data_IF_732353563549
#
_entry.id   IF_732353563549
#
_cell.length_a   1.000
_cell.length_b   1.000
_cell.length_c   1.000
_cell.angle_alpha   90.00
_cell.angle_beta   90.00
_cell.angle_gamma   90.00
#
_symmetry.space_group_name_H-M   'P 1'
#
loop_
_entity.id
_entity.type
_entity.pdbx_description
1 polymer ?
#
# COMPACT_ATOMS: atom_id res chain seq x y z
N UNK A 1 29.65 -6.00 2.19
CA UNK A 1 28.69 -5.66 1.50
C UNK A 1 28.03 -6.58 1.06
N UNK A 2 28.01 -8.11 0.27
CA UNK A 2 27.50 -8.92 0.04
C UNK A 2 26.55 -9.70 1.47
N UNK A 3 27.33 -10.04 2.39
CA UNK A 3 26.30 -10.54 3.34
C UNK A 3 25.60 -9.35 4.03
N UNK A 4 25.14 -8.16 3.67
CA UNK A 4 25.20 -6.91 4.13
C UNK A 4 23.49 -7.10 3.45
N UNK A 5 23.92 -7.19 2.19
CA UNK A 5 22.87 -6.75 0.75
C UNK A 5 21.47 -8.45 1.19
N UNK A 6 22.44 -9.34 0.78
CA UNK A 6 21.80 -10.43 1.55
C UNK A 6 21.03 -11.07 2.92
N UNK A 7 21.45 -10.62 3.44
CA UNK A 7 20.64 -9.86 4.80
C UNK A 7 19.14 -9.37 4.90
N UNK A 8 19.71 -8.17 4.56
CA UNK A 8 18.43 -7.53 3.73
C UNK A 8 17.46 -7.70 2.86
N UNK A 9 17.72 -8.76 1.39
CA UNK A 9 16.90 -9.27 0.95
C UNK A 9 16.02 -10.48 1.47
N UNK A 10 16.87 -11.06 2.25
CA UNK A 10 16.16 -11.85 3.24
C UNK A 10 15.12 -11.31 3.79
N UNK A 11 15.67 -10.60 5.08
CA UNK A 11 14.34 -9.94 6.00
C UNK A 11 13.40 -8.87 4.88
N UNK A 12 13.66 -8.47 3.67
CA UNK A 12 12.52 -7.91 2.52
C UNK A 12 11.50 -9.26 2.46
N UNK A 13 12.10 -10.60 2.25
CA UNK A 13 11.25 -11.53 1.67
C UNK A 13 10.39 -11.85 2.92
N UNK A 14 11.11 -11.99 4.40
CA UNK A 14 10.35 -12.11 5.41
C UNK A 14 9.15 -11.53 5.28
N UNK A 15 9.34 -10.04 5.43
CA UNK A 15 8.38 -9.45 5.74
C UNK A 15 6.81 -8.98 4.35
N UNK A 16 7.46 -9.44 3.11
CA UNK A 16 6.16 -9.48 2.51
C UNK A 16 6.00 -10.77 2.22
N UNK A 17 6.10 -11.82 2.89
CA UNK A 17 5.72 -13.27 3.20
C UNK A 17 4.85 -13.10 4.30
N UNK A 18 5.02 -12.19 5.52
CA UNK A 18 4.13 -11.68 6.84
C UNK A 18 3.08 -11.14 6.41
N UNK A 19 3.48 -9.60 5.43
CA UNK A 19 2.30 -8.91 5.29
C UNK A 19 1.37 -9.31 4.24
N UNK A 20 1.71 -11.12 3.26
CA UNK A 20 0.84 -11.08 2.46
C UNK A 20 -0.30 -12.13 3.18
N UNK A 21 0.67 -13.22 4.32
CA UNK A 21 -0.40 -14.13 4.83
C UNK A 21 -1.13 -12.94 5.78
N UNK A 22 -0.95 -12.06 6.23
CA UNK A 22 -1.84 -11.19 7.30
C UNK A 22 -2.65 -10.92 5.97
N UNK A 23 -2.47 -10.16 5.10
CA UNK A 23 -3.59 -9.99 4.40
C UNK A 23 -4.58 -10.68 3.35
N UNK A 24 -3.74 -11.99 2.92
CA UNK A 24 -4.63 -13.38 2.49
C UNK A 24 -5.76 -13.68 3.86
N UNK A 25 -4.68 -13.56 5.09
CA UNK A 25 -5.75 -14.19 5.58
C UNK A 25 -6.98 -13.07 6.47
N UNK A 26 -6.54 -12.22 6.07
CA UNK A 26 -7.66 -11.06 6.75
C UNK A 26 -8.81 -10.91 4.85
N UNK A 27 -8.83 -11.10 3.82
CA UNK A 27 -9.61 -11.52 2.81
C UNK A 27 -10.02 -12.88 2.89
N UNK A 28 -9.73 -13.62 3.39
CA UNK A 28 -10.20 -15.16 3.57
C UNK A 28 -11.19 -15.24 4.31
N UNK A 29 -10.52 -14.58 5.47
CA UNK A 29 -11.76 -15.22 6.70
C UNK A 29 -12.85 -13.84 7.22
N UNK A 30 -12.11 -12.42 6.56
CA UNK A 30 -13.05 -11.46 6.86
C UNK A 30 -13.79 -10.77 5.41
N UNK A 31 -15.23 -11.45 5.67
CA UNK A 31 -16.05 -11.49 4.50
C UNK A 31 -15.64 -12.68 3.71
N UNK A 32 -17.04 -13.24 3.11
CA UNK A 32 -16.71 -14.63 2.08
C UNK A 32 -16.54 -13.45 0.78
N UNK A 33 -15.55 -14.12 -0.34
CA UNK A 33 -15.04 -13.42 -1.50
C UNK A 33 -16.15 -13.93 -2.54
N UNK A 34 -16.91 -15.02 -2.51
CA UNK A 34 -18.13 -15.57 -3.40
C UNK A 34 -19.07 -14.07 -2.97
N UNK A 35 -19.75 -14.35 -2.20
CA UNK A 35 -20.57 -12.84 -1.94
C UNK A 35 -20.16 -11.59 -2.29
N UNK A 36 -18.95 -11.15 -2.07
CA UNK A 36 -18.03 -10.23 -2.84
C UNK A 36 -18.24 -9.98 -4.77
N UNK A 37 -18.22 -11.02 -4.70
CA UNK A 37 -17.79 -11.43 -6.62
C UNK A 37 -19.58 -11.44 -7.19
N UNK A 38 -20.49 -12.36 -6.42
CA UNK A 38 -21.97 -12.14 -6.68
C UNK A 38 -22.81 -11.92 -6.79
N UNK A 39 -24.45 -11.45 -7.18
CA UNK A 39 -25.47 -10.76 -6.48
C UNK A 39 -26.18 -11.91 -5.58
N UNK A 40 -27.11 -10.98 -5.10
CA UNK A 40 -27.99 -11.84 -4.32
C UNK A 40 -29.04 -12.95 -4.54
N UNK A 41 -29.22 -12.54 -6.36
CA UNK A 41 -30.21 -13.71 -6.81
C UNK A 41 -29.01 -15.18 -7.65
N UNK A 42 -28.11 -15.03 -6.88
CA UNK A 42 -26.95 -15.77 -7.16
C UNK A 42 -27.58 -17.18 -6.75
N UNK A 43 -27.57 -18.45 -7.30
CA UNK A 43 -28.29 -19.80 -6.24
C UNK A 43 -26.98 -20.60 -6.06
N UNK A 44 -27.27 -21.14 -4.61
CA UNK A 44 -26.33 -21.89 -4.09
C UNK A 44 -25.67 -22.66 -4.84
N UNK A 45 -26.12 -24.11 -5.71
CA UNK A 45 -25.13 -24.68 -6.71
C UNK A 45 -24.08 -23.84 -7.09
N UNK A 46 -24.45 -22.27 -8.26
CA UNK A 46 -23.79 -21.39 -8.01
C UNK A 46 -22.41 -21.07 -7.96
N UNK A 47 -22.60 -20.66 -6.54
CA UNK A 47 -21.63 -20.45 -5.64
C UNK A 47 -21.07 -21.11 -5.32
N UNK A 48 -21.38 -22.52 -5.00
CA UNK A 48 -20.36 -23.54 -4.85
C UNK A 48 -19.65 -23.73 -6.00
N UNK A 49 -20.29 -23.86 -7.07
CA UNK A 49 -19.51 -24.05 -8.41
C UNK A 49 -18.13 -23.22 -8.41
N UNK A 50 -18.58 -22.04 -7.96
CA UNK A 50 -17.56 -20.77 -8.50
C UNK A 50 -16.61 -20.93 -7.26
N UNK A 51 -16.45 -21.06 -5.42
CA UNK A 51 -16.11 -21.55 -4.65
C UNK A 51 -14.51 -22.66 -5.03
N UNK A 52 -15.39 -23.89 -5.89
CA UNK A 52 -14.82 -24.82 -6.15
C UNK A 52 -13.72 -24.51 -7.47
N UNK A 53 -14.38 -23.54 -8.00
CA UNK A 53 -13.57 -23.09 -9.38
C UNK A 53 -12.39 -22.30 -9.11
N UNK A 54 -12.00 -21.56 -7.87
CA UNK A 54 -11.43 -20.68 -7.18
C UNK A 54 -10.92 -21.38 -6.49
N UNK A 55 -10.82 -22.73 -5.99
CA UNK A 55 -9.37 -23.68 -5.44
C UNK A 55 -10.10 -23.14 -4.02
N UNK A 56 -11.09 -22.16 -3.05
CA UNK A 56 -11.40 -21.95 -2.31
C UNK A 56 -11.93 -22.84 -1.18
N UNK A 57 -12.02 -24.21 -2.02
CA UNK A 57 -12.40 -25.86 -0.44
C UNK A 57 -11.11 -26.16 -0.04
N UNK A 58 -9.86 -25.76 -0.90
CA UNK A 58 -8.68 -26.29 -0.61
C UNK A 58 -7.94 -25.49 0.94
N UNK A 59 -7.07 -26.98 1.73
CA UNK A 59 -6.63 -26.18 2.90
C UNK A 59 -5.91 -24.59 2.69
N UNK A 60 -5.82 -23.72 3.76
CA UNK A 60 -5.83 -22.26 3.42
C UNK A 60 -4.00 -22.36 2.97
N UNK A 61 -3.22 -22.82 3.66
CA UNK A 61 -2.43 -23.03 3.51
C UNK A 61 -1.24 -23.28 1.77
N UNK A 62 -2.27 -24.32 1.28
CA UNK A 62 -2.19 -24.49 -0.03
C UNK A 62 -3.12 -23.55 -0.96
N UNK A 63 -3.82 -22.85 -0.98
CA UNK A 63 -4.02 -21.70 -1.62
C UNK A 63 -2.99 -20.57 -1.52
N UNK A 64 -2.61 -20.19 -0.12
CA UNK A 64 -1.85 -19.18 -0.10
C UNK A 64 -0.13 -19.61 -0.88
N UNK A 65 -0.18 -20.73 -0.93
CA UNK A 65 1.34 -21.35 -1.73
C UNK A 65 1.08 -21.10 -3.34
N UNK A 66 -0.29 -21.32 -3.57
CA UNK A 66 -0.42 -21.73 -5.28
C UNK A 66 -0.53 -19.71 -5.15
N UNK A 67 -0.98 -18.78 -4.62
CA UNK A 67 -0.84 -17.49 -4.69
C UNK A 67 0.29 -17.06 -4.57
N UNK A 68 1.52 -17.60 -3.96
CA UNK A 68 2.75 -17.31 -4.00
C UNK A 68 3.65 -18.03 -5.32
N UNK A 69 3.22 -18.83 -5.67
CA UNK A 69 3.78 -19.24 -6.74
C UNK A 69 3.30 -18.59 -8.41
N UNK A 70 2.13 -18.47 -8.13
CA UNK A 70 1.88 -17.40 -9.11
C UNK A 70 2.14 -15.98 -9.27
N UNK A 71 2.38 -15.36 -8.14
CA UNK A 71 2.88 -14.09 -7.76
C UNK A 71 4.07 -14.08 -8.14
N UNK A 72 5.24 -14.89 -7.36
CA UNK A 72 6.49 -15.14 -8.74
C UNK A 72 6.48 -15.29 -9.78
N UNK A 73 5.41 -15.81 -10.44
CA UNK A 73 5.83 -15.54 -12.38
C UNK A 73 4.96 -14.56 -12.70
N UNK A 74 4.62 -13.37 -11.68
CA UNK A 74 4.01 -12.42 -12.31
C UNK A 74 2.70 -11.97 -12.73
N UNK A 75 2.27 -13.60 -12.28
CA UNK A 75 0.40 -13.77 -11.78
C UNK A 75 -0.22 -13.34 -10.62
N UNK A 76 -0.83 -12.49 -10.40
CA UNK A 76 -1.83 -11.90 -9.05
C UNK A 76 -3.12 -12.21 -9.05
N UNK A 77 -3.50 -13.05 -10.13
CA UNK A 77 -5.24 -13.41 -10.28
C UNK A 77 -5.60 -11.90 -10.34
N UNK A 78 -7.34 -12.20 -10.46
CA UNK A 78 -8.15 -11.31 -10.66
C UNK A 78 -8.70 -10.63 -8.98
N UNK A 79 -8.61 -9.24 -9.38
CA UNK A 79 -9.46 -7.99 -9.01
C UNK A 79 -11.18 -8.63 -8.69
N UNK A 80 -11.50 -9.32 -7.22
CA UNK A 80 -13.06 -9.55 -7.45
C UNK A 80 -13.77 -8.05 -7.25
N UNK A 81 -13.15 -6.98 -7.09
CA UNK A 81 -13.93 -5.69 -7.12
C UNK A 81 -13.89 -5.35 -8.39
N UNK A 82 -13.08 -5.37 -9.10
CA UNK A 82 -13.22 -4.74 -10.48
C UNK A 82 -13.08 -5.73 -11.62
N UNK A 83 -13.26 -6.98 -11.36
CA UNK A 83 -13.11 -7.93 -11.94
C UNK A 83 -12.18 -8.12 -13.19
N UNK A 84 -11.12 -7.74 -13.20
CA UNK A 84 -9.53 -7.21 -14.22
C UNK A 84 -8.35 -8.06 -13.40
N UNK A 85 -7.33 -8.20 -14.16
CA UNK A 85 -6.43 -8.97 -13.87
C UNK A 85 -5.61 -7.96 -12.94
N UNK A 86 -5.19 -8.43 -11.45
CA UNK A 86 -4.62 -7.66 -10.63
C UNK A 86 -3.28 -6.97 -11.14
N UNK A 87 -2.67 -7.44 -11.98
CA UNK A 87 -1.57 -7.12 -12.55
C UNK A 87 -1.35 -5.39 -13.58
N UNK A 88 -2.72 -5.89 -14.35
CA UNK A 88 -2.73 -4.73 -15.22
C UNK A 88 -3.70 -3.57 -14.35
N UNK A 89 -3.97 -3.57 -13.23
CA UNK A 89 -4.66 -2.22 -12.11
C UNK A 89 -2.86 -1.64 -11.39
N UNK A 90 -2.04 -2.38 -11.31
CA UNK A 90 -0.64 -2.48 -10.57
C UNK A 90 -0.10 -1.20 -11.63
N UNK A 91 -0.13 -2.15 -12.76
CA UNK A 91 0.39 -0.92 -13.90
C UNK A 91 -0.60 0.08 -13.92
N UNK A 92 -1.25 0.14 -14.11
CA UNK A 92 -2.11 1.85 -14.25
C UNK A 92 -1.72 2.64 -13.10
N UNK A 93 -1.35 1.79 -12.11
CA UNK A 93 -1.11 2.83 -10.62
C UNK A 93 -0.22 3.17 -10.66
N UNK A 94 1.17 2.39 -11.48
CA UNK A 94 2.44 2.53 -10.99
C UNK A 94 2.84 3.64 -10.88
N UNK A 95 2.66 4.92 -12.58
CA UNK A 95 3.80 5.78 -13.08
C UNK A 95 2.68 7.11 -11.84
N UNK A 96 1.59 7.05 -11.38
CA UNK A 96 1.20 7.85 -10.50
C UNK A 96 1.91 8.33 -9.20
N UNK A 97 2.01 6.74 -8.46
CA UNK A 97 2.84 6.29 -7.46
C UNK A 97 4.68 6.98 -7.66
N UNK A 98 5.04 6.50 -8.61
CA UNK A 98 6.72 6.85 -8.89
C UNK A 98 6.57 8.64 -8.69
N UNK A 99 5.41 9.42 -10.05
CA UNK A 99 5.75 10.57 -9.73
C UNK A 99 5.31 11.28 -8.45
N UNK A 100 4.43 10.93 -8.01
CA UNK A 100 4.09 11.17 -6.33
C UNK A 100 5.53 10.72 -5.50
N UNK A 101 5.76 9.78 -5.27
CA UNK A 101 7.19 9.53 -4.87
C UNK A 101 8.30 10.41 -4.98
N UNK A 102 8.50 10.71 -6.37
CA UNK A 102 9.60 11.61 -6.38
C UNK A 102 9.46 12.58 -6.23
N UNK A 103 8.60 13.29 -6.54
CA UNK A 103 8.05 14.83 -6.51
C UNK A 103 8.67 14.82 -5.14
N UNK A 104 7.28 13.88 -4.11
CA UNK A 104 7.54 14.12 -2.47
C UNK A 104 9.46 14.03 -2.02
N UNK A 105 10.10 12.51 -2.61
CA UNK A 105 11.95 12.64 -2.35
C UNK A 105 12.72 14.12 -2.70
N UNK A 106 11.85 14.52 -3.93
CA UNK A 106 12.86 15.80 -4.89
C UNK A 106 12.36 17.05 -3.25
N UNK A 107 11.66 17.45 -2.95
CA UNK A 107 10.33 18.11 -2.32
C UNK A 107 11.70 17.94 -0.37
N UNK A 108 11.36 16.91 -0.52
CA UNK A 108 12.38 16.43 0.95
C UNK A 108 13.74 16.67 0.57
N UNK A 109 14.40 16.27 -0.28
CA UNK A 109 15.87 17.01 -0.33
C UNK A 109 15.79 18.31 -0.76
N UNK A 110 14.96 19.08 -1.49
CA UNK A 110 15.53 20.03 -2.43
C UNK A 110 14.89 21.17 -0.83
N UNK A 111 14.10 20.70 -0.22
CA UNK A 111 13.51 21.88 0.74
C UNK A 111 14.02 21.38 2.30
N UNK A 112 13.29 20.35 2.43
CA UNK A 112 13.62 19.58 4.08
C UNK A 112 15.04 19.34 4.64
N UNK A 113 16.36 18.85 3.67
CA UNK A 113 17.57 19.28 3.57
C UNK A 113 18.10 20.31 3.97
N UNK A 114 17.71 21.81 3.09
CA UNK A 114 18.46 22.84 3.46
C UNK A 114 18.05 23.41 5.02
N UNK A 115 16.73 23.11 4.81
CA UNK A 115 15.71 23.70 6.09
C UNK A 115 16.30 23.43 7.87
N UNK A 116 16.61 21.61 7.45
CA UNK A 116 17.27 20.81 8.62
C UNK A 116 19.09 21.38 8.70
N UNK A 117 19.49 21.69 8.00
CA UNK A 117 21.25 22.38 7.53
C UNK A 117 20.88 23.55 8.59
N UNK A 118 19.94 24.46 8.15
CA UNK A 118 19.81 25.66 8.55
C UNK A 118 19.56 25.74 10.12
N UNK A 119 18.71 25.09 10.27
CA UNK A 119 18.10 24.86 12.27
C UNK A 119 18.89 24.40 12.58
N UNK A 120 20.31 23.42 12.22
CA UNK A 120 20.99 22.99 12.79
C UNK A 120 22.63 24.26 13.01
N UNK A 121 22.56 25.08 12.06
CA UNK A 121 23.22 25.98 12.22
C UNK A 121 22.98 27.31 13.26
N UNK A 122 21.70 27.60 13.02
CA UNK A 122 21.02 28.19 13.38
C UNK A 122 19.94 28.23 14.55
N UNK A 123 20.65 27.72 15.86
CA UNK A 123 19.11 26.94 16.52
C UNK A 123 19.07 27.74 17.16
N UNK A 124 19.15 29.25 17.66
CA UNK A 124 18.37 30.21 18.41
C UNK A 124 17.84 30.99 17.58
N UNK A 125 17.52 31.23 16.51
CA UNK A 125 17.04 32.23 15.31
C UNK A 125 15.30 31.75 15.28
N UNK A 126 14.18 32.68 15.39
CA UNK A 126 13.01 32.67 14.93
C UNK A 126 12.72 31.89 13.83
N UNK A 127 13.86 31.79 12.45
CA UNK A 127 13.34 31.20 11.35
C UNK A 127 13.57 29.23 11.80
N UNK A 128 14.43 29.15 12.92
CA UNK A 128 14.89 28.00 13.07
C UNK A 128 13.41 27.34 13.80
N UNK A 129 13.32 28.13 14.77
CA UNK A 129 12.06 27.66 15.53
C UNK A 129 10.29 27.31 14.58
N UNK A 130 10.63 28.44 13.90
CA UNK A 130 9.21 28.10 12.99
C UNK A 130 9.22 27.19 12.20
N UNK A 131 10.36 26.53 11.73
CA UNK A 131 10.79 25.23 10.79
C UNK A 131 10.97 23.97 11.81
N UNK A 132 11.16 24.06 12.95
CA UNK A 132 10.90 22.99 13.91
C UNK A 132 9.18 22.92 14.11
N UNK A 133 8.80 23.92 14.49
CA UNK A 133 7.36 23.67 14.54
C UNK A 133 6.74 23.14 13.64
N UNK A 134 6.95 23.75 12.43
CA UNK A 134 6.19 23.01 11.15
C UNK A 134 6.45 21.51 10.85
N UNK A 135 8.14 20.82 11.59
CA UNK A 135 7.99 19.93 11.38
C UNK A 135 7.40 19.17 11.87
N UNK A 136 7.14 19.13 13.48
CA UNK A 136 6.80 18.75 14.67
C UNK A 136 5.14 18.68 14.05
N UNK A 137 4.55 19.51 13.82
CA UNK A 137 3.14 19.31 13.11
C UNK A 137 2.88 18.41 11.82
N UNK A 138 4.16 18.44 10.85
CA UNK A 138 3.86 17.35 9.40
C UNK A 138 4.11 15.84 10.59
N UNK A 139 5.10 15.52 11.37
CA UNK A 139 5.09 14.38 12.22
C UNK A 139 4.21 13.76 12.98
N UNK A 140 3.79 14.70 13.73
CA UNK A 140 2.52 14.80 15.15
C UNK A 140 1.13 14.40 14.55
N UNK A 141 1.06 14.90 13.51
CA UNK A 141 -0.54 14.62 12.85
C UNK A 141 -0.83 13.04 12.16
N UNK A 142 -1.79 12.72 11.94
CA UNK A 142 -2.01 11.68 11.52
C UNK A 142 -1.98 11.83 9.75
N UNK A 143 -1.30 11.08 8.76
CA UNK A 143 -1.36 11.75 7.20
C UNK A 143 -2.38 11.33 6.99
N UNK A 144 -3.27 10.38 7.06
CA UNK A 144 -4.79 10.52 6.65
C UNK A 144 -5.44 12.22 6.66
N UNK A 145 -4.88 12.57 8.09
CA UNK A 145 -6.05 13.85 8.54
C UNK A 145 -5.61 14.81 7.50
N UNK A 146 -3.85 15.28 7.53
CA UNK A 146 -3.13 16.49 6.70
C UNK A 146 -3.50 16.10 5.10
N UNK A 147 -3.83 14.53 4.73
CA UNK A 147 -4.36 14.65 3.19
C UNK A 147 -6.21 15.43 3.08
N UNK A 148 -6.76 14.31 4.23
CA UNK A 148 -8.25 15.16 4.05
C UNK A 148 -8.34 16.95 4.43
N UNK A 149 -7.10 17.71 5.22
CA UNK A 149 -7.23 19.20 4.86
C UNK A 149 -6.80 19.90 3.88
N UNK A 150 -5.66 19.03 3.18
CA UNK A 150 -5.37 19.32 2.27
C UNK A 150 -6.52 19.52 1.29
N UNK A 151 -7.09 18.07 0.96
CA UNK A 151 -8.34 18.04 -0.15
C UNK A 151 -9.45 19.25 0.23
N UNK A 152 -9.92 19.11 1.63
CA UNK A 152 -10.41 20.50 2.06
C UNK A 152 -10.09 21.96 1.68
N UNK A 153 -8.75 22.41 1.65
CA UNK A 153 -8.11 23.65 0.87
C UNK A 153 -7.83 23.49 -0.17
N UNK A 154 -7.49 22.94 -0.45
CA UNK A 154 -6.95 23.17 -2.43
C UNK A 154 -8.07 22.39 -3.20
N UNK A 155 -9.13 22.03 -2.45
CA UNK A 155 -10.55 21.07 -3.39
C UNK A 155 -11.99 21.55 -2.93
N UNK A 156 -12.14 22.39 -1.92
CA UNK A 156 -12.65 22.55 -1.76
C UNK A 156 -13.34 24.48 -1.71
N UNK A 157 -12.25 24.86 -1.24
CA UNK A 157 -12.19 26.11 -0.53
C UNK A 157 -11.58 27.16 -1.67
N UNK A 158 -10.03 26.37 -1.91
CA UNK A 158 -9.76 27.42 -3.02
C UNK A 158 -10.24 27.08 -4.61
N UNK A 159 -11.19 25.62 -4.81
CA UNK A 159 -11.46 25.76 -6.14
C UNK A 159 -12.68 26.57 -6.35
#
# INVERSE_FOLDING_TARGET
MLAFTLRRILQSLAVMLTVGLIAFALFRYVGDPINNMVGQDTTLEQRAELREGLGLNDPFLVQYGRYLWQAAHGDFGISYRHRRPVRELLIERLPATLELSLVAALMALLIGVPMGVYTALHRKGFWAHAFMTLSLIGISLPTFLIGILLILVFGVILQ
#
